data_IF_651583468138
#
_entry.id   IF_651583468138
#
_cell.length_a   1.000
_cell.length_b   1.000
_cell.length_c   1.000
_cell.angle_alpha   90.00
_cell.angle_beta   90.00
_cell.angle_gamma   90.00
#
_symmetry.space_group_name_H-M   'P 1'
#
loop_
_entity.id
_entity.type
_entity.pdbx_description
1 polymer ?
#
# COMPACT_ATOMS: atom_id res chain seq x y z
N UNK A 1 -39.44 -30.81 8.29
CA UNK A 1 -38.08 -31.69 8.60
C UNK A 1 -36.80 -31.19 8.44
N UNK A 2 -36.39 -30.73 9.04
CA UNK A 2 -34.63 -29.86 8.81
C UNK A 2 -33.85 -31.08 8.29
N UNK A 3 -33.14 -29.95 6.99
CA UNK A 3 -32.00 -30.89 6.06
C UNK A 3 -31.25 -31.66 6.97
N UNK A 4 -30.24 -32.50 6.64
CA UNK A 4 -29.36 -33.43 7.55
C UNK A 4 -27.93 -32.47 7.15
N UNK A 5 -27.09 -32.16 8.46
CA UNK A 5 -26.06 -31.60 8.30
C UNK A 5 -24.95 -32.07 7.34
N UNK A 6 -24.08 -31.40 5.90
CA UNK A 6 -23.77 -32.08 5.57
C UNK A 6 -22.25 -31.58 6.32
N UNK A 7 -21.58 -32.91 6.60
CA UNK A 7 -20.53 -33.16 7.24
C UNK A 7 -19.42 -33.13 6.27
N UNK A 8 -17.92 -32.01 6.83
CA UNK A 8 -17.05 -31.90 5.50
C UNK A 8 -16.51 -32.86 5.37
N UNK A 9 -16.21 -33.03 4.35
CA UNK A 9 -15.55 -33.85 4.08
C UNK A 9 -13.97 -33.31 4.00
N UNK A 10 -13.08 -34.18 4.77
CA UNK A 10 -11.79 -33.68 5.16
C UNK A 10 -10.89 -34.31 4.63
N UNK A 11 -9.73 -33.67 3.82
CA UNK A 11 -9.20 -34.11 2.01
C UNK A 11 -8.42 -34.76 2.37
N UNK A 12 -8.00 -34.91 4.06
CA UNK A 12 -7.14 -35.97 4.63
C UNK A 12 -6.72 -37.82 4.41
N UNK A 13 -6.63 -38.10 4.12
CA UNK A 13 -6.74 -39.69 3.55
C UNK A 13 -6.54 -40.12 5.15
N UNK A 14 -7.44 -40.99 5.65
CA UNK A 14 -7.26 -41.94 6.56
C UNK A 14 -6.29 -42.39 7.15
N UNK A 15 -5.18 -41.52 7.82
CA UNK A 15 -4.09 -42.40 8.55
C UNK A 15 -4.24 -43.60 9.24
N UNK A 16 -3.61 -44.72 8.91
CA UNK A 16 -4.03 -45.97 9.18
C UNK A 16 -3.32 -46.10 10.29
N UNK A 17 -1.99 -45.85 11.24
CA UNK A 17 -1.50 -45.66 12.17
C UNK A 17 -0.97 -43.95 12.81
N UNK A 18 -1.50 -43.84 14.08
CA UNK A 18 -0.97 -42.80 14.63
C UNK A 18 0.26 -43.20 15.79
N UNK A 19 1.39 -42.88 15.07
CA UNK A 19 2.60 -43.15 16.25
C UNK A 19 2.76 -41.55 17.00
N UNK A 20 2.80 -42.06 18.50
CA UNK A 20 3.16 -40.82 19.33
C UNK A 20 4.34 -40.65 19.76
N UNK A 21 5.00 -39.53 18.89
CA UNK A 21 6.43 -39.26 19.49
C UNK A 21 6.18 -38.69 20.82
N UNK A 22 6.90 -38.89 21.73
CA UNK A 22 7.27 -38.43 23.30
C UNK A 22 8.06 -37.07 22.63
N UNK A 23 9.26 -36.70 22.40
CA UNK A 23 10.23 -35.88 22.10
C UNK A 23 9.51 -34.70 21.34
N UNK A 24 8.66 -34.81 19.95
CA UNK A 24 8.01 -34.18 19.49
C UNK A 24 6.67 -33.55 20.76
N UNK A 25 5.79 -34.30 21.35
CA UNK A 25 5.11 -33.75 22.04
C UNK A 25 5.96 -32.88 23.07
N UNK A 26 7.12 -33.19 23.34
CA UNK A 26 7.78 -32.43 24.38
C UNK A 26 8.27 -31.10 24.01
N UNK A 27 8.81 -31.03 22.49
CA UNK A 27 9.22 -29.42 22.06
C UNK A 27 7.87 -28.76 21.70
N UNK A 28 6.87 -29.60 21.33
CA UNK A 28 5.56 -29.22 21.31
C UNK A 28 5.00 -28.01 22.57
N UNK A 29 5.40 -28.87 23.61
CA UNK A 29 5.06 -28.21 24.98
C UNK A 29 6.01 -27.03 25.41
N UNK A 30 6.99 -27.27 25.37
CA UNK A 30 8.04 -26.39 25.75
C UNK A 30 8.25 -25.08 24.42
N UNK A 31 8.11 -25.71 23.02
CA UNK A 31 8.39 -24.41 22.31
C UNK A 31 7.17 -23.27 21.76
N UNK A 32 6.27 -23.12 22.14
CA UNK A 32 5.48 -22.14 22.37
C UNK A 32 6.22 -20.79 21.45
N UNK A 33 6.99 -20.45 21.49
CA UNK A 33 7.55 -19.10 21.38
C UNK A 33 7.87 -19.11 19.82
N UNK A 34 8.52 -20.67 19.50
CA UNK A 34 8.71 -20.90 18.18
C UNK A 34 7.89 -21.21 17.30
N UNK A 35 6.50 -22.09 17.85
CA UNK A 35 5.63 -22.07 17.62
C UNK A 35 4.64 -20.51 16.81
N UNK A 36 4.65 -19.68 17.39
CA UNK A 36 4.58 -18.18 17.54
C UNK A 36 4.94 -17.61 16.30
N UNK A 37 6.13 -17.77 16.30
CA UNK A 37 7.28 -16.84 15.45
C UNK A 37 7.27 -17.77 14.20
N UNK A 38 7.13 -19.40 14.31
CA UNK A 38 6.74 -20.07 13.05
C UNK A 38 5.60 -19.77 12.15
N UNK A 39 4.18 -19.53 12.52
CA UNK A 39 3.16 -19.21 12.53
C UNK A 39 3.21 -17.70 11.61
N UNK A 40 3.78 -16.51 12.43
CA UNK A 40 4.14 -15.10 11.95
C UNK A 40 4.82 -15.73 10.52
N UNK A 41 6.28 -15.71 10.79
CA UNK A 41 7.24 -16.30 9.62
C UNK A 41 6.32 -17.14 8.94
N UNK A 42 5.26 -17.86 8.88
CA UNK A 42 4.12 -18.66 7.54
C UNK A 42 3.12 -17.80 7.22
N UNK A 43 2.96 -16.79 7.77
CA UNK A 43 1.94 -15.75 7.46
C UNK A 43 2.24 -14.91 6.47
N UNK A 44 3.27 -14.39 7.02
CA UNK A 44 4.34 -13.12 6.01
C UNK A 44 4.61 -13.99 4.41
N UNK A 45 5.05 -15.33 4.72
CA UNK A 45 5.55 -15.68 3.43
C UNK A 45 4.32 -16.25 2.71
N UNK A 46 3.24 -16.94 3.13
CA UNK A 46 1.82 -16.65 2.16
C UNK A 46 1.57 -15.55 1.83
N UNK A 47 1.84 -13.93 2.36
CA UNK A 47 1.23 -12.91 1.72
C UNK A 47 2.24 -12.59 1.06
N UNK A 48 3.67 -12.73 1.31
CA UNK A 48 4.47 -12.42 0.03
C UNK A 48 4.54 -13.34 -1.15
N UNK A 49 3.92 -14.83 -1.24
CA UNK A 49 3.81 -15.34 -2.43
C UNK A 49 3.09 -15.03 -2.79
N UNK A 50 1.35 -14.21 -2.57
CA UNK A 50 0.08 -14.00 -3.25
C UNK A 50 0.63 -12.58 -3.45
N UNK A 51 0.94 -11.82 -2.86
CA UNK A 51 1.39 -10.32 -3.29
C UNK A 51 2.63 -10.92 -5.00
N UNK A 52 3.51 -11.66 -4.80
CA UNK A 52 4.02 -12.01 -5.67
C UNK A 52 2.97 -12.56 -7.07
N UNK A 53 2.54 -13.19 -6.74
CA UNK A 53 1.59 -13.81 -7.48
C UNK A 53 0.44 -12.89 -8.47
N UNK A 54 -0.08 -11.81 -7.67
CA UNK A 54 -1.15 -10.96 -7.66
C UNK A 54 0.00 -9.62 -8.85
N UNK A 55 1.13 -9.06 -8.58
CA UNK A 55 1.92 -8.83 -9.42
C UNK A 55 2.10 -9.22 -10.57
N UNK A 56 2.21 -10.33 -10.81
CA UNK A 56 2.60 -11.25 -11.89
C UNK A 56 1.17 -11.49 -12.99
N UNK A 57 -0.23 -11.74 -12.24
CA UNK A 57 -1.27 -11.65 -13.18
C UNK A 57 -1.47 -10.02 -13.62
N UNK A 58 -1.25 -9.08 -12.35
CA UNK A 58 -1.44 -7.78 -12.73
C UNK A 58 -0.59 -7.28 -14.32
N UNK A 59 0.36 -7.79 -14.40
CA UNK A 59 1.56 -7.43 -15.11
C UNK A 59 1.27 -8.57 -16.71
N UNK A 60 0.46 -9.58 -16.40
CA UNK A 60 -0.19 -10.39 -17.46
C UNK A 60 -0.98 -9.58 -17.87
N UNK A 61 -2.33 -9.10 -17.31
CA UNK A 61 -3.21 -8.24 -17.63
C UNK A 61 -3.20 -7.00 -18.42
N UNK A 62 -1.62 -6.16 -18.18
CA UNK A 62 -1.39 -5.16 -18.62
C UNK A 62 -0.84 -5.43 -19.96
N UNK A 63 -0.38 -6.58 -20.09
CA UNK A 63 0.27 -6.90 -21.44
C UNK A 63 -0.53 -7.61 -22.54
N UNK A 64 -1.73 -7.98 -22.14
CA UNK A 64 -3.39 -8.29 -22.84
C UNK A 64 -4.20 -7.43 -23.04
N UNK A 65 -3.83 -6.34 -22.38
CA UNK A 65 -4.69 -5.06 -22.28
C UNK A 65 -3.87 -4.28 -23.61
N UNK A 66 -3.07 -4.10 -23.32
CA UNK A 66 -1.68 -3.29 -24.42
C UNK A 66 -1.83 -4.80 -25.73
N UNK A 67 -2.13 -5.50 -26.17
CA UNK A 67 -1.89 -6.33 -26.96
C UNK A 67 -3.93 -6.47 -27.75
N UNK A 68 -4.38 -6.25 -27.22
CA UNK A 68 -6.06 -5.77 -27.59
C UNK A 68 -6.21 -4.96 -27.92
N UNK A 69 -5.80 -3.52 -26.91
CA UNK A 69 -5.53 -2.23 -27.72
C UNK A 69 -4.78 -2.06 -28.99
N UNK A 70 -3.86 -2.55 -29.22
CA UNK A 70 -2.89 -2.64 -30.27
C UNK A 70 -3.80 -3.38 -31.86
N UNK A 71 -4.15 -4.84 -31.26
CA UNK A 71 -5.34 -4.98 -32.31
C UNK A 71 -6.59 -4.33 -32.59
N UNK A 72 -7.34 -3.96 -31.55
CA UNK A 72 -8.47 -2.50 -31.99
C UNK A 72 -8.28 -1.20 -32.93
N UNK A 73 -6.59 -0.94 -32.48
CA UNK A 73 -6.32 -0.04 -33.48
C UNK A 73 -5.66 -0.56 -34.81
N UNK A 74 -5.10 -1.49 -34.98
CA UNK A 74 -4.92 -1.81 -36.32
C UNK A 74 -6.23 -2.19 -37.10
N UNK A 75 -7.47 -3.11 -36.59
CA UNK A 75 -8.81 -3.00 -37.33
C UNK A 75 -9.12 -1.61 -37.54
N UNK A 76 -9.02 -0.41 -36.60
CA UNK A 76 -9.74 0.57 -36.58
C UNK A 76 -9.26 1.37 -37.70
N UNK A 77 -8.00 1.12 -38.12
CA UNK A 77 -6.99 1.51 -39.04
C UNK A 77 -7.42 1.10 -40.28
N UNK A 78 -7.40 -0.64 -40.50
CA UNK A 78 -7.91 -1.66 -41.71
C UNK A 78 -9.31 -0.76 -41.94
N UNK A 79 -10.28 -0.46 -41.12
CA UNK A 79 -11.78 -0.51 -41.29
C UNK A 79 -11.26 1.12 -41.84
N UNK A 80 -10.90 1.92 -41.59
CA UNK A 80 -10.46 3.44 -42.23
C UNK A 80 -10.13 3.42 -43.37
N UNK A 81 -9.21 2.51 -43.67
CA UNK A 81 -8.43 2.50 -45.02
C UNK A 81 -9.64 1.93 -45.96
N UNK A 82 -10.45 0.79 -45.37
CA UNK A 82 -11.45 -0.05 -46.64
C UNK A 82 -12.45 1.20 -46.90
N UNK A 83 -12.48 2.01 -45.81
CA UNK A 83 -13.90 3.05 -46.36
C UNK A 83 -13.28 4.09 -47.17
N UNK A 84 -11.97 4.39 -47.17
CA UNK A 84 -11.05 4.99 -47.81
C UNK A 84 -11.10 4.89 -49.27
N UNK A 85 -10.53 3.23 -49.47
CA UNK A 85 -10.11 3.22 -50.39
C UNK A 85 -11.54 2.34 -51.23
N UNK A 86 -12.65 2.40 -50.40
CA UNK A 86 -14.00 2.13 -51.21
C UNK A 86 -14.08 0.68 -51.52
N UNK A 87 -15.44 0.27 -51.89
CA UNK A 87 -15.32 -1.54 -52.15
C UNK A 87 -15.06 -1.56 -53.51
N UNK A 88 -13.58 -1.57 -54.20
CA UNK A 88 -12.85 -2.09 -54.82
C UNK A 88 -13.02 -3.16 -55.03
N UNK A 89 -13.76 -3.91 -55.84
CA UNK A 89 -13.70 -4.64 -56.70
C UNK A 89 -12.32 -4.93 -58.39
N UNK A 90 -11.39 -5.20 -57.64
CA UNK A 90 -10.20 -4.88 -58.39
C UNK A 90 -9.38 -6.08 -58.03
N UNK A 91 -9.31 -7.35 -58.96
CA UNK A 91 -8.30 -8.12 -59.11
C UNK A 91 -7.60 -6.80 -59.75
N UNK A 92 -6.24 -6.46 -59.45
CA UNK A 92 -5.11 -5.65 -60.12
C UNK A 92 -3.74 -6.80 -59.39
N UNK A 93 -3.48 -7.47 -60.38
CA UNK A 93 -2.22 -8.16 -60.32
C UNK A 93 -1.28 -6.66 -60.00
N UNK A 94 -0.67 -6.47 -58.96
CA UNK A 94 0.27 -5.98 -58.68
C UNK A 94 1.70 -6.56 -58.87
N UNK A 95 2.36 -6.03 -60.58
CA UNK A 95 3.66 -6.72 -61.25
C UNK A 95 4.06 -6.26 -60.18
N UNK A 96 5.59 -6.91 -59.96
CA UNK A 96 6.81 -7.30 -58.74
C UNK A 96 7.49 -6.16 -59.18
N UNK A 97 7.66 -5.54 -60.56
CA UNK A 97 8.80 -4.65 -60.67
C UNK A 97 8.55 -3.19 -61.09
N UNK A 98 8.90 -2.58 -60.02
CA UNK A 98 9.30 -0.87 -60.01
C UNK A 98 9.64 -1.00 -59.34
N UNK A 99 11.54 -1.16 -59.20
CA UNK A 99 12.98 -0.48 -58.76
C UNK A 99 12.39 1.39 -58.32
N UNK A 100 11.73 1.30 -56.73
CA UNK A 100 12.10 2.45 -56.56
C UNK A 100 12.84 2.43 -54.85
N UNK A 101 14.25 2.25 -55.52
CA UNK A 101 15.83 2.17 -54.95
C UNK A 101 16.21 3.53 -53.85
N UNK A 102 14.87 4.17 -53.16
CA UNK A 102 14.96 4.78 -52.46
C UNK A 102 15.72 4.85 -51.18
N UNK A 103 17.02 4.06 -51.18
CA UNK A 103 17.46 3.74 -50.05
C UNK A 103 17.35 4.63 -49.04
N UNK A 104 15.99 4.16 -47.75
CA UNK A 104 16.08 4.69 -46.80
C UNK A 104 17.35 5.39 -45.81
N UNK A 105 17.63 6.21 -45.89
CA UNK A 105 19.05 7.05 -45.22
C UNK A 105 19.08 7.07 -44.01
N UNK A 106 18.42 5.54 -43.09
CA UNK A 106 18.33 5.76 -41.38
C UNK A 106 17.68 7.11 -40.85
N UNK A 107 17.61 6.50 -39.49
CA UNK A 107 17.31 7.72 -38.81
C UNK A 107 18.42 8.59 -38.17
N UNK A 108 18.54 9.76 -37.93
CA UNK A 108 19.43 10.45 -37.74
C UNK A 108 20.55 9.85 -36.06
N UNK A 109 21.30 10.31 -36.27
CA UNK A 109 21.94 9.55 -34.42
C UNK A 109 20.85 10.13 -33.49
N UNK A 110 21.13 9.65 -32.34
CA UNK A 110 20.43 9.92 -31.20
C UNK A 110 20.92 11.30 -30.56
N UNK A 111 20.75 12.45 -31.05
CA UNK A 111 21.00 13.55 -30.46
C UNK A 111 20.56 13.46 -28.75
N UNK A 112 21.59 13.33 -27.80
CA UNK A 112 21.44 13.11 -26.89
C UNK A 112 20.57 14.79 -26.22
N UNK A 113 19.37 14.99 -26.61
CA UNK A 113 18.85 16.32 -25.67
C UNK A 113 18.40 15.74 -24.48
N UNK A 114 19.50 16.63 -23.64
CA UNK A 114 19.60 17.16 -22.27
C UNK A 114 18.43 18.18 -22.26
N UNK A 115 17.00 18.17 -22.56
CA UNK A 115 16.33 18.98 -22.05
C UNK A 115 16.21 19.09 -20.35
N UNK A 116 17.18 19.77 -20.10
CA UNK A 116 16.60 20.60 -18.24
C UNK A 116 15.13 21.19 -18.21
N UNK A 117 14.41 20.58 -17.76
CA UNK A 117 13.14 20.66 -17.68
C UNK A 117 13.12 21.36 -16.12
N UNK A 118 13.89 23.17 -15.76
CA UNK A 118 13.29 23.65 -14.33
C UNK A 118 12.20 24.08 -14.47
N UNK A 119 11.55 22.55 -13.14
CA UNK A 119 10.34 23.30 -12.74
C UNK A 119 10.27 24.23 -12.19
N UNK A 120 10.00 24.95 -12.71
CA UNK A 120 9.78 27.17 -12.03
C UNK A 120 8.76 26.89 -10.67
N UNK A 121 8.43 25.87 -10.12
CA UNK A 121 7.87 25.69 -9.03
C UNK A 121 8.13 25.59 -7.90
N UNK A 122 9.55 24.90 -7.61
CA UNK A 122 9.78 24.38 -6.74
C UNK A 122 10.97 25.21 -5.91
N UNK A 123 10.47 26.65 -5.53
CA UNK A 123 11.30 27.54 -4.89
C UNK A 123 11.86 27.34 -3.51
N UNK A 124 12.82 26.33 -3.18
CA UNK A 124 13.89 26.00 -1.88
C UNK A 124 14.56 27.18 -1.88
N UNK A 125 14.45 27.66 -0.34
CA UNK A 125 15.17 29.05 -0.27
C UNK A 125 16.59 28.29 0.43
N UNK A 126 17.75 28.05 0.47
CA UNK A 126 18.64 28.25 1.05
C UNK A 126 19.32 28.90 1.83
N UNK A 127 18.95 29.00 3.17
CA UNK A 127 19.44 29.69 4.07
C UNK A 127 20.73 29.37 4.56
N UNK A 128 21.91 30.28 4.60
CA UNK A 128 23.28 29.90 5.28
C UNK A 128 23.52 30.53 6.44
N UNK A 129 23.35 29.79 7.51
CA UNK A 129 23.89 30.23 8.84
C UNK A 129 25.10 29.70 9.11
N UNK A 130 26.51 30.59 9.44
CA UNK A 130 27.05 29.98 10.24
C UNK A 130 27.46 29.51 11.56
N UNK A 131 27.36 28.27 11.04
CA UNK A 131 27.84 26.65 12.25
C UNK A 131 29.07 27.32 13.57
N UNK A 132 29.03 27.60 14.84
CA UNK A 132 29.85 27.67 15.55
C UNK A 132 30.07 26.11 15.69
N UNK A 133 31.69 26.15 15.63
CA UNK A 133 32.40 24.39 15.40
C UNK A 133 32.12 24.21 17.16
N UNK A 134 31.95 24.41 18.05
CA UNK A 134 31.78 24.15 19.31
C UNK A 134 31.10 22.99 19.83
N UNK A 135 31.06 21.50 20.45
CA UNK A 135 30.39 20.92 20.38
C UNK A 135 28.75 20.53 20.24
N UNK A 136 28.36 22.15 21.30
CA UNK A 136 26.86 22.25 21.36
C UNK A 136 26.04 23.04 20.23
N UNK A 137 27.14 23.41 19.39
CA UNK A 137 26.30 23.89 18.17
C UNK A 137 26.40 22.74 16.88
N UNK A 138 27.02 21.62 17.18
CA UNK A 138 27.33 20.55 16.47
C UNK A 138 25.76 19.48 16.99
N UNK A 139 25.79 19.52 18.24
CA UNK A 139 24.14 19.12 18.63
C UNK A 139 23.22 19.45 18.46
N UNK A 140 23.24 21.18 18.15
CA UNK A 140 21.95 21.80 17.77
C UNK A 140 21.32 21.61 16.51
N UNK A 141 22.30 21.48 15.40
CA UNK A 141 22.37 21.48 13.87
C UNK A 141 21.73 20.20 13.33
N UNK A 142 22.20 18.68 14.58
CA UNK A 142 21.66 17.73 14.09
C UNK A 142 19.86 17.74 14.95
N UNK A 143 19.56 18.24 16.14
CA UNK A 143 17.82 18.47 16.16
C UNK A 143 17.32 19.20 15.53
N UNK A 144 17.71 20.45 14.78
CA UNK A 144 17.01 21.01 13.99
C UNK A 144 16.62 20.24 12.48
N UNK A 145 17.94 19.14 11.66
CA UNK A 145 17.07 18.97 10.49
C UNK A 145 16.33 17.31 11.05
N UNK A 146 16.21 17.25 12.25
CA UNK A 146 14.76 16.35 12.46
C UNK A 146 13.58 16.70 12.81
N UNK A 147 13.48 17.86 12.92
CA UNK A 147 12.57 18.60 13.05
C UNK A 147 11.42 19.30 11.75
N UNK A 148 11.91 19.36 10.58
CA UNK A 148 11.94 19.87 9.37
C UNK A 148 10.83 18.94 8.24
N UNK A 149 10.47 17.68 9.17
CA UNK A 149 10.06 16.68 8.47
C UNK A 149 8.35 16.77 8.57
N UNK A 150 8.41 17.17 9.73
CA UNK A 150 6.60 16.94 11.06
C UNK A 150 6.24 18.29 11.03
N UNK A 151 6.58 19.42 10.22
CA UNK A 151 5.57 20.62 10.54
C UNK A 151 5.25 21.77 9.98
N UNK A 152 4.29 21.81 8.98
CA UNK A 152 3.64 23.21 8.58
C UNK A 152 2.76 23.57 8.70
N UNK A 153 2.86 23.81 10.20
CA UNK A 153 1.75 25.13 10.79
C UNK A 153 2.30 25.70 11.80
N UNK A 154 2.04 27.11 11.85
CA UNK A 154 2.52 27.98 13.02
C UNK A 154 2.08 28.18 14.65
N UNK A 155 2.24 29.31 15.23
CA UNK A 155 3.32 28.83 16.48
C UNK A 155 2.64 29.72 17.78
N UNK A 156 3.31 28.70 18.74
CA UNK A 156 3.32 29.78 19.82
C UNK A 156 4.40 29.56 21.03
N UNK A 157 5.81 29.83 21.26
CA UNK A 157 5.90 30.68 22.54
C UNK A 157 5.93 30.07 23.97
N UNK A 158 7.27 30.25 24.48
CA UNK A 158 7.57 30.47 25.88
C UNK A 158 7.65 29.58 27.03
N UNK A 159 9.13 29.13 27.07
CA UNK A 159 9.72 28.99 28.32
C UNK A 159 9.35 28.11 29.50
N UNK A 160 10.14 27.39 29.88
CA UNK A 160 10.00 26.97 31.67
C UNK A 160 11.41 26.28 31.65
N UNK A 161 12.80 26.17 32.04
CA UNK A 161 13.33 27.15 33.50
C UNK A 161 13.04 25.31 34.04
N UNK A 162 14.34 24.74 34.56
CA UNK A 162 14.15 23.61 35.41
C UNK A 162 14.08 24.93 36.90
N UNK A 163 13.44 23.99 38.43
CA UNK A 163 13.92 23.48 39.28
C UNK A 163 12.90 23.26 40.24
N UNK A 164 13.07 22.07 41.01
CA UNK A 164 12.13 21.44 41.98
C UNK A 164 12.62 22.50 43.23
N UNK A 165 12.50 22.14 44.66
CA UNK A 165 11.63 21.56 44.67
C UNK A 165 10.50 21.11 46.07
N UNK A 166 10.32 20.22 46.77
CA UNK A 166 9.87 20.10 48.39
C UNK A 166 8.31 19.96 48.68
N UNK A 167 8.29 19.39 49.51
CA UNK A 167 6.95 18.73 50.00
C UNK A 167 6.19 19.33 50.90
N UNK A 168 5.05 19.57 51.23
CA UNK A 168 4.30 19.70 51.90
C UNK A 168 2.57 19.45 51.95
N UNK A 169 1.79 19.03 53.06
CA UNK A 169 0.47 18.63 52.76
C UNK A 169 -0.56 19.33 53.18
N UNK A 170 -1.38 19.51 52.83
CA UNK A 170 -2.89 19.72 53.65
C UNK A 170 -4.29 19.65 52.60
N UNK A 171 -5.30 19.35 53.62
CA UNK A 171 -6.86 19.62 53.04
C UNK A 171 -7.24 21.02 52.00
N UNK A 172 -7.92 21.09 51.18
CA UNK A 172 -8.75 21.96 51.08
C UNK A 172 -9.24 22.09 49.80
N UNK A 173 -10.63 22.20 49.46
CA UNK A 173 -11.14 22.03 47.93
C UNK A 173 -11.22 23.15 47.62
N UNK A 174 -10.59 23.46 46.61
CA UNK A 174 -11.07 24.83 45.50
C UNK A 174 -10.84 24.35 43.82
N UNK A 175 -12.26 24.53 43.82
CA UNK A 175 -12.17 24.17 42.29
C UNK A 175 -11.67 25.37 41.64
N UNK A 176 -10.86 25.59 40.83
CA UNK A 176 -10.57 26.59 39.58
C UNK A 176 -9.52 26.20 39.06
N UNK A 177 -9.39 25.63 37.93
CA UNK A 177 -9.05 25.63 36.44
C UNK A 177 -7.38 25.00 36.66
N UNK A 178 -7.25 23.64 37.40
CA UNK A 178 -6.24 23.11 36.99
C UNK A 178 -6.24 22.07 35.60
N UNK A 179 -5.39 22.97 34.60
CA UNK A 179 -5.12 22.19 33.71
C UNK A 179 -5.59 20.65 33.32
N UNK A 180 -6.81 20.57 32.67
CA UNK A 180 -7.07 19.20 32.33
C UNK A 180 -6.25 18.15 31.81
N UNK A 181 -5.23 17.44 32.50
CA UNK A 181 -4.50 16.77 32.40
C UNK A 181 -5.13 15.77 30.37
N UNK A 182 -4.07 15.82 29.28
CA UNK A 182 -4.60 15.56 28.26
C UNK A 182 -4.54 14.20 27.84
N UNK A 183 -5.51 13.74 27.79
CA UNK A 183 -6.00 12.26 27.71
C UNK A 183 -5.10 11.50 26.87
N UNK A 184 -4.09 10.43 27.21
CA UNK A 184 -3.57 9.39 26.57
C UNK A 184 -4.54 9.50 24.98
N UNK A 185 -3.96 9.79 23.87
CA UNK A 185 -4.48 9.21 22.87
C UNK A 185 -4.88 7.93 22.52
N UNK A 186 -6.36 7.50 22.32
CA UNK A 186 -6.42 5.50 22.15
C UNK A 186 -6.06 5.29 21.12
N UNK A 187 -4.86 4.36 20.71
CA UNK A 187 -4.24 3.75 19.71
C UNK A 187 -5.04 3.02 20.04
N UNK A 188 -5.28 2.78 18.50
CA UNK A 188 -6.39 1.61 17.64
C UNK A 188 -5.96 1.15 16.49
N UNK A 189 -6.31 -0.53 16.34
CA UNK A 189 -5.80 -1.04 15.62
C UNK A 189 -5.94 -0.49 13.86
N UNK A 190 -7.55 -0.01 14.07
CA UNK A 190 -7.92 0.99 13.01
C UNK A 190 -8.04 2.52 12.98
N UNK A 191 -7.81 3.01 11.51
CA UNK A 191 -8.11 4.17 11.32
C UNK A 191 -9.68 4.93 11.43
N UNK A 192 -9.82 6.17 11.31
CA UNK A 192 -11.64 6.34 11.86
C UNK A 192 -12.34 5.85 10.16
N UNK A 193 -11.99 5.57 8.90
CA UNK A 193 -12.39 5.39 8.02
C UNK A 193 -12.78 3.77 7.82
N UNK A 194 -11.43 3.43 8.63
CA UNK A 194 -11.74 1.76 8.69
C UNK A 194 -12.87 1.16 9.54
N UNK A 195 -13.10 1.95 10.47
CA UNK A 195 -13.83 1.81 11.91
C UNK A 195 -15.20 2.17 11.58
N UNK A 196 -15.71 2.89 10.72
CA UNK A 196 -16.52 3.27 10.39
C UNK A 196 -17.05 2.52 9.09
N UNK A 197 -16.39 2.07 8.23
CA UNK A 197 -16.48 0.63 7.17
C UNK A 197 -17.20 -0.53 8.16
N UNK A 198 -16.30 -1.19 8.96
CA UNK A 198 -16.54 -2.15 10.11
C UNK A 198 -17.91 -1.86 10.69
N UNK A 199 -17.93 -1.10 11.33
CA UNK A 199 -19.56 -0.45 11.82
C UNK A 199 -20.32 -0.99 11.14
N UNK A 200 -20.31 -0.12 10.08
CA UNK A 200 -21.24 -0.17 9.18
C UNK A 200 -21.63 -1.81 8.30
N UNK A 201 -20.69 -2.39 7.95
CA UNK A 201 -20.86 -3.89 8.00
C UNK A 201 -21.48 -4.52 8.60
N UNK A 202 -20.91 -4.58 10.40
CA UNK A 202 -21.57 -5.36 11.27
C UNK A 202 -23.01 -4.57 11.53
N UNK A 203 -23.50 -3.41 11.43
CA UNK A 203 -25.26 -3.21 11.48
C UNK A 203 -25.58 -3.95 10.26
N UNK A 204 -25.05 -3.51 9.14
CA UNK A 204 -25.94 -4.38 8.09
C UNK A 204 -25.95 -6.19 8.18
N UNK A 205 -25.26 -6.84 9.14
CA UNK A 205 -25.10 -8.04 9.39
C UNK A 205 -26.25 -8.17 10.55
N UNK A 206 -26.12 -7.44 11.62
CA UNK A 206 -26.97 -7.65 12.42
C UNK A 206 -28.24 -7.18 12.33
N UNK A 207 -28.83 -6.39 11.04
CA UNK A 207 -29.95 -5.96 10.54
C UNK A 207 -30.93 -6.66 10.10
N UNK A 208 -29.84 -8.04 9.16
CA UNK A 208 -30.02 -9.12 8.13
C UNK A 208 -30.15 -10.05 9.33
N UNK A 209 -29.26 -10.63 10.58
CA UNK A 209 -30.04 -11.80 11.28
C UNK A 209 -31.56 -11.00 11.94
N UNK A 210 -31.19 -9.93 12.41
CA UNK A 210 -32.78 -9.68 13.14
C UNK A 210 -33.85 -9.92 12.52
N UNK A 211 -33.78 -9.28 10.77
CA UNK A 211 -34.91 -9.94 10.17
C UNK A 211 -35.34 -11.38 10.04
N UNK A 212 -34.33 -12.27 9.78
CA UNK A 212 -34.40 -13.37 9.94
C UNK A 212 -34.95 -14.37 11.20
N UNK A 213 -34.52 -13.86 12.21
CA UNK A 213 -35.13 -14.15 13.57
C UNK A 213 -36.73 -13.78 13.28
N UNK A 214 -36.80 -12.17 13.10
CA UNK A 214 -38.45 -12.08 12.80
C UNK A 214 -39.52 -12.59 11.74
N UNK A 215 -38.95 -13.18 10.71
CA UNK A 215 -39.95 -14.09 9.64
C UNK A 215 -39.80 -15.32 10.24
N UNK A 216 -38.83 -15.40 11.01
CA UNK A 216 -39.43 -17.20 11.39
C UNK A 216 -40.70 -16.77 12.93
#
# INVERSE_FOLDING_TARGET
MAPPPKRRKLAIAPVDEIVFDNDARHDFLTGFHKRKVQRAKHAQEIAEKKAKEERREHRRKLREERQAEFQRALDQNRKRMQELNGPSESESESNPDQDNDAEWAGFPEPVDYEAEYIDENKYTTVTVEDMDPSKEGMYKAAESIDRVDEDEESPKTTSAVTKTPEKQTSTGNDRSQAKKKKKKRKFRYESHAERKITRMKERMGNRKQAKARRAT
#
